data_IF_277951033089
#
_entry.id   IF_277951033089
#
_cell.length_a   1.000
_cell.length_b   1.000
_cell.length_c   1.000
_cell.angle_alpha   90.00
_cell.angle_beta   90.00
_cell.angle_gamma   90.00
#
_symmetry.space_group_name_H-M   'P 1'
#
loop_
_entity.id
_entity.type
_entity.pdbx_description
1 polymer ?
#
# COMPACT_ATOMS: atom_id res chain seq x y z
N UNK A 1 -11.69 16.25 -10.06
CA UNK A 1 -11.99 15.09 -9.78
C UNK A 1 -12.99 15.49 -10.79
N UNK A 2 -13.97 16.21 -11.36
CA UNK A 2 -15.05 16.33 -12.21
C UNK A 2 -14.71 16.07 -13.15
N UNK A 3 -13.46 16.73 -13.78
CA UNK A 3 -12.69 16.68 -15.12
C UNK A 3 -12.36 15.17 -15.61
N UNK A 4 -12.41 14.37 -14.74
CA UNK A 4 -12.04 12.79 -15.27
C UNK A 4 -12.88 11.96 -15.22
N UNK A 5 -13.89 12.68 -14.68
CA UNK A 5 -15.46 11.45 -14.65
C UNK A 5 -16.10 10.87 -15.40
N UNK A 6 -15.71 11.59 -16.80
CA UNK A 6 -16.26 11.45 -18.10
C UNK A 6 -14.88 10.73 -19.14
N UNK A 7 -14.02 10.37 -18.47
CA UNK A 7 -12.65 9.97 -19.21
C UNK A 7 -13.23 8.41 -19.65
N UNK A 8 -13.22 8.13 -20.84
CA UNK A 8 -13.49 6.67 -21.48
C UNK A 8 -12.22 6.10 -21.14
N UNK A 9 -12.56 5.41 -20.26
CA UNK A 9 -11.32 4.16 -19.06
C UNK A 9 -11.30 2.78 -20.29
N UNK A 10 -12.21 3.09 -20.98
CA UNK A 10 -11.91 1.44 -21.95
C UNK A 10 -10.47 1.26 -22.83
N UNK A 11 -9.59 2.51 -22.60
CA UNK A 11 -8.31 2.22 -23.71
C UNK A 11 -7.35 3.21 -22.86
N UNK A 12 -6.59 2.42 -22.05
CA UNK A 12 -5.50 2.41 -21.12
C UNK A 12 -4.43 4.34 -21.53
N UNK A 13 -4.07 4.08 -22.52
CA UNK A 13 -3.14 5.08 -23.57
C UNK A 13 -4.34 6.50 -23.54
N UNK A 14 -5.61 6.55 -23.57
CA UNK A 14 -6.37 7.68 -24.04
C UNK A 14 -6.89 8.03 -22.79
N UNK A 15 -6.37 7.50 -21.75
CA UNK A 15 -6.37 7.80 -19.82
C UNK A 15 -5.57 9.09 -19.37
N UNK A 16 -4.55 9.29 -20.02
CA UNK A 16 -3.48 9.74 -19.79
C UNK A 16 -3.52 11.47 -20.23
N UNK A 17 -3.45 11.69 -21.27
CA UNK A 17 -3.40 13.08 -21.39
C UNK A 17 -4.63 13.80 -20.93
N UNK A 18 -5.55 13.24 -20.72
CA UNK A 18 -6.73 13.96 -19.87
C UNK A 18 -6.39 13.61 -18.45
N UNK A 19 -6.02 13.28 -17.82
CA UNK A 19 -5.67 13.15 -16.35
C UNK A 19 -4.18 14.12 -16.41
N UNK A 20 -3.27 14.40 -17.00
CA UNK A 20 -2.30 15.33 -16.94
C UNK A 20 -3.30 16.55 -17.26
N UNK A 21 -4.02 16.92 -17.95
CA UNK A 21 -4.86 18.24 -18.09
C UNK A 21 -5.48 18.18 -16.94
N UNK A 22 -6.12 17.36 -16.17
CA UNK A 22 -7.40 17.54 -15.26
C UNK A 22 -5.76 18.02 -13.78
N UNK A 23 -4.96 17.11 -13.38
CA UNK A 23 -4.02 17.42 -12.36
C UNK A 23 -2.64 18.35 -12.40
N UNK A 24 -2.08 17.97 -13.61
CA UNK A 24 -1.20 19.23 -13.84
C UNK A 24 -1.33 21.11 -13.22
N UNK A 25 -2.39 21.56 -13.72
CA UNK A 25 -2.60 23.17 -13.08
C UNK A 25 -2.98 23.22 -11.35
N UNK A 26 -3.33 21.63 -11.05
CA UNK A 26 -3.92 21.50 -9.07
C UNK A 26 -2.15 21.29 -8.74
N UNK A 27 -1.19 20.35 -9.26
CA UNK A 27 -0.27 20.60 -8.99
C UNK A 27 1.12 21.49 -8.53
N UNK A 28 0.70 22.19 -10.09
CA UNK A 28 1.61 23.68 -10.56
C UNK A 28 0.93 24.83 -9.23
N UNK A 29 -0.38 24.99 -8.60
CA UNK A 29 -0.95 25.65 -7.79
C UNK A 29 0.15 24.91 -6.35
N UNK A 30 0.35 23.84 -6.42
CA UNK A 30 1.01 23.67 -5.11
C UNK A 30 2.53 22.85 -5.07
N UNK A 31 3.32 23.69 -6.27
CA UNK A 31 4.47 23.19 -6.51
C UNK A 31 5.32 23.88 -5.13
N UNK A 32 5.43 24.70 -4.77
CA UNK A 32 5.86 25.61 -3.66
C UNK A 32 5.86 24.52 -2.81
N UNK A 33 4.65 23.51 -2.05
CA UNK A 33 4.22 22.73 -0.99
C UNK A 33 4.85 21.33 -1.19
N UNK A 34 4.87 20.71 -2.55
CA UNK A 34 5.93 19.44 -2.97
C UNK A 34 6.81 19.83 -3.01
N UNK A 35 7.85 21.09 -3.63
CA UNK A 35 9.60 20.75 -3.52
C UNK A 35 9.90 21.42 -2.11
N UNK A 36 9.09 21.58 -1.51
CA UNK A 36 9.58 22.19 -0.19
C UNK A 36 9.68 20.94 1.06
N UNK A 37 9.54 19.95 0.20
CA UNK A 37 10.00 18.37 0.94
C UNK A 37 11.46 18.03 0.40
N UNK A 38 11.93 17.72 1.19
CA UNK A 38 13.32 17.38 0.96
C UNK A 38 13.77 16.26 0.88
N UNK A 39 14.20 16.17 -0.40
CA UNK A 39 15.22 15.42 -1.62
C UNK A 39 16.08 15.53 -1.82
N UNK A 40 16.89 13.93 -1.55
CA UNK A 40 18.13 13.75 -2.20
C UNK A 40 18.07 12.58 -3.82
N UNK A 41 18.62 12.19 -4.67
CA UNK A 41 19.06 11.74 -5.28
C UNK A 41 20.85 10.89 -5.07
N UNK A 42 20.19 9.22 -5.17
CA UNK A 42 21.76 8.16 -5.33
C UNK A 42 21.39 7.74 -6.78
N UNK A 43 23.07 7.21 -6.68
CA UNK A 43 22.67 5.77 -8.06
C UNK A 43 22.98 4.98 -7.29
N UNK A 44 22.15 3.63 -7.29
CA UNK A 44 22.31 2.24 -6.91
C UNK A 44 23.27 1.30 -7.76
N UNK A 45 23.14 1.84 -9.13
CA UNK A 45 24.24 0.87 -10.18
C UNK A 45 24.88 1.91 -11.21
N UNK A 46 25.35 0.81 -12.29
CA UNK A 46 26.16 1.55 -13.25
C UNK A 46 25.52 2.56 -14.41
N UNK A 47 24.78 2.46 -14.16
CA UNK A 47 23.68 3.19 -15.73
C UNK A 47 23.16 4.21 -14.99
N UNK A 48 22.73 5.68 -15.92
CA UNK A 48 22.05 6.47 -15.36
C UNK A 48 20.55 6.09 -14.37
N UNK A 49 19.67 4.86 -16.06
CA UNK A 49 18.46 4.85 -15.15
C UNK A 49 18.59 4.02 -13.51
N UNK A 50 19.64 3.68 -13.19
CA UNK A 50 19.74 2.88 -12.03
C UNK A 50 20.25 3.93 -10.71
N UNK A 51 19.00 4.99 -11.08
CA UNK A 51 19.40 6.03 -10.03
C UNK A 51 17.97 5.83 -9.20
N UNK A 52 17.70 6.29 -8.30
CA UNK A 52 16.80 6.76 -7.41
C UNK A 52 16.51 8.29 -6.76
N UNK A 53 15.66 8.53 -6.39
CA UNK A 53 14.81 9.94 -5.35
C UNK A 53 14.58 9.47 -3.95
N UNK A 54 15.00 9.84 -3.20
CA UNK A 54 14.74 9.99 -1.39
C UNK A 54 14.65 11.19 -1.40
N UNK A 55 12.50 11.05 -0.97
CA UNK A 55 12.20 11.91 0.05
C UNK A 55 11.81 11.61 1.54
N UNK A 56 12.51 12.94 1.89
CA UNK A 56 12.82 12.64 3.46
C UNK A 56 11.43 13.22 4.26
N UNK A 57 10.83 12.60 5.27
CA UNK A 57 9.71 13.09 5.98
C UNK A 57 10.12 14.51 7.27
N UNK A 58 9.62 15.34 7.37
CA UNK A 58 9.84 15.68 8.53
C UNK A 58 10.42 15.10 9.60
N UNK A 59 11.40 15.85 10.61
CA UNK A 59 12.11 15.51 11.99
C UNK A 59 10.85 14.59 12.94
N UNK A 60 10.76 13.53 12.59
CA UNK A 60 10.18 13.33 14.04
C UNK A 60 10.02 13.23 15.20
N UNK A 61 9.25 13.94 16.45
CA UNK A 61 10.10 14.42 17.58
C UNK A 61 10.00 12.72 17.99
N UNK A 62 9.63 11.19 17.67
CA UNK A 62 9.48 10.17 18.25
C UNK A 62 10.87 9.57 18.48
N UNK A 63 11.88 10.51 18.15
CA UNK A 63 13.13 9.05 17.83
C UNK A 63 13.04 7.61 17.10
N UNK A 64 11.84 7.94 16.28
CA UNK A 64 11.59 6.28 15.26
C UNK A 64 11.97 6.44 13.81
N UNK A 65 12.50 5.69 13.62
CA UNK A 65 12.85 5.83 11.90
C UNK A 65 11.47 5.74 11.15
N UNK A 66 11.40 6.32 10.69
CA UNK A 66 10.27 6.25 9.41
C UNK A 66 9.56 4.94 8.92
N UNK A 67 9.13 4.37 8.61
CA UNK A 67 8.71 3.07 7.39
C UNK A 67 9.22 3.87 6.12
N UNK A 68 9.38 2.43 5.26
CA UNK A 68 9.87 2.93 4.13
C UNK A 68 9.17 2.93 3.06
N UNK A 69 8.73 3.76 2.00
CA UNK A 69 7.52 2.78 0.88
C UNK A 69 8.65 3.30 -0.51
N UNK A 70 9.26 2.27 -1.23
CA UNK A 70 9.04 2.65 -2.44
C UNK A 70 8.30 2.00 -3.53
N UNK A 71 7.64 3.53 -4.18
CA UNK A 71 7.08 3.39 -5.24
C UNK A 71 7.86 3.75 -6.61
N UNK A 72 7.10 2.30 -7.30
CA UNK A 72 7.77 1.94 -8.66
C UNK A 72 6.77 2.36 -9.72
N UNK A 73 6.59 3.02 -10.38
CA UNK A 73 5.76 3.99 -11.23
C UNK A 73 6.12 3.12 -12.25
N UNK A 74 4.79 2.98 -13.70
CA UNK A 74 4.11 3.03 -14.47
C UNK A 74 4.92 2.92 -15.71
N UNK A 75 4.13 3.06 -16.96
CA UNK A 75 5.00 4.01 -18.10
C UNK A 75 4.99 2.58 -19.11
N UNK A 76 3.96 1.32 -18.80
CA UNK A 76 4.05 0.38 -20.09
C UNK A 76 5.51 -0.03 -20.34
N UNK A 77 6.63 -0.28 -19.74
CA UNK A 77 8.09 -1.07 -19.93
C UNK A 77 8.80 0.15 -20.45
N UNK A 78 8.32 0.91 -21.46
CA UNK A 78 9.01 1.71 -22.52
C UNK A 78 9.47 3.16 -22.24
N UNK A 79 8.04 3.56 -20.96
CA UNK A 79 8.39 5.19 -21.06
C UNK A 79 8.84 5.01 -19.09
N UNK A 80 8.19 6.24 -18.42
CA UNK A 80 8.40 6.44 -17.03
C UNK A 80 9.92 7.04 -16.77
N UNK A 81 9.80 8.10 -15.88
CA UNK A 81 11.06 8.40 -14.95
C UNK A 81 10.59 8.89 -13.40
N UNK A 82 11.79 9.22 -12.84
CA UNK A 82 11.33 9.22 -11.07
C UNK A 82 10.84 11.37 -11.23
N UNK A 83 11.64 11.62 -12.36
CA UNK A 83 11.80 13.28 -12.69
C UNK A 83 11.26 13.05 -14.10
N UNK A 84 10.42 13.77 -14.51
CA UNK A 84 9.92 14.21 -15.95
C UNK A 84 10.67 15.69 -16.31
N UNK A 85 11.07 16.13 -17.35
CA UNK A 85 11.27 17.18 -17.92
C UNK A 85 10.02 18.44 -17.65
N UNK A 86 9.91 19.51 -17.63
CA UNK A 86 9.21 20.95 -17.59
C UNK A 86 8.08 19.75 -18.81
N UNK A 87 6.96 20.41 -19.15
CA UNK A 87 6.01 20.69 -17.60
C UNK A 87 5.75 19.38 -16.59
N UNK A 88 6.05 18.22 -16.68
CA UNK A 88 5.69 17.82 -15.88
C UNK A 88 6.57 17.27 -15.23
N UNK A 89 7.25 18.03 -14.39
CA UNK A 89 8.64 17.71 -13.52
C UNK A 89 8.22 17.47 -12.22
N UNK A 90 6.99 18.08 -11.88
CA UNK A 90 5.94 17.96 -10.97
C UNK A 90 5.16 16.39 -10.50
N UNK A 91 5.50 15.54 -11.80
CA UNK A 91 4.69 14.28 -11.67
C UNK A 91 6.09 13.31 -11.34
N UNK A 92 5.79 12.38 -10.49
CA UNK A 92 5.93 11.48 -9.40
C UNK A 92 6.83 12.59 -8.19
N UNK A 93 7.47 13.64 -8.22
CA UNK A 93 7.41 14.53 -7.05
C UNK A 93 6.39 14.84 -6.35
N UNK A 94 5.27 14.69 -6.89
CA UNK A 94 4.07 15.12 -6.17
C UNK A 94 3.54 13.85 -5.21
N UNK A 95 4.01 12.37 -5.82
CA UNK A 95 3.98 11.33 -4.76
C UNK A 95 5.11 11.53 -3.92
N UNK A 96 6.57 11.31 -4.30
CA UNK A 96 7.06 11.47 -2.69
C UNK A 96 6.79 12.42 -2.02
N UNK A 97 6.55 13.80 -2.37
CA UNK A 97 6.43 14.64 -1.82
C UNK A 97 4.89 14.09 -0.67
N UNK A 98 3.86 13.54 -1.28
CA UNK A 98 2.99 13.29 -0.41
C UNK A 98 2.74 11.95 0.48
N UNK A 99 3.91 11.24 0.51
CA UNK A 99 4.01 9.74 1.61
C UNK A 99 5.15 10.83 2.49
N UNK A 100 6.50 11.47 2.17
CA UNK A 100 7.41 12.08 2.94
C UNK A 100 6.22 13.02 3.79
N UNK A 101 5.80 13.67 3.27
CA UNK A 101 4.39 14.53 4.91
C UNK A 101 3.93 14.02 5.62
N UNK A 102 3.47 12.66 5.00
CA UNK A 102 2.71 11.88 6.23
C UNK A 102 3.68 10.77 6.80
N UNK A 103 5.12 10.90 6.83
CA UNK A 103 6.08 10.42 8.02
C UNK A 103 6.53 8.68 7.33
N UNK A 104 6.56 8.91 6.23
CA UNK A 104 6.97 8.05 5.32
C UNK A 104 8.17 8.11 4.18
N UNK A 105 9.13 7.43 4.80
CA UNK A 105 10.41 7.77 4.00
C UNK A 105 10.37 7.29 2.28
N UNK A 106 9.74 8.17 1.68
CA UNK A 106 9.64 7.50 0.38
C UNK A 106 10.65 7.35 -0.64
N UNK A 107 10.66 6.57 -1.66
CA UNK A 107 12.15 6.29 -2.22
C UNK A 107 11.24 5.66 -3.56
N UNK A 108 11.76 6.32 -4.81
CA UNK A 108 11.49 6.34 -6.24
C UNK A 108 12.13 6.11 -7.03
N UNK A 109 12.77 5.23 -7.45
CA UNK A 109 13.90 4.00 -8.79
C UNK A 109 13.14 4.73 -9.68
N UNK A 110 14.35 4.96 -10.41
CA UNK A 110 14.46 4.91 -12.37
C UNK A 110 14.52 2.98 -12.36
N UNK A 111 14.31 2.55 -13.16
CA UNK A 111 14.71 1.27 -13.94
C UNK A 111 14.88 1.48 -15.37
N UNK A 112 15.84 0.50 -16.00
CA UNK A 112 16.22 0.17 -17.63
C UNK A 112 14.73 0.05 -18.13
N UNK A 113 14.43 0.43 -19.41
CA UNK A 113 13.18 0.90 -20.11
C UNK A 113 13.66 -0.39 -21.26
N UNK A 114 12.49 -0.85 -21.84
CA UNK A 114 12.62 -1.54 -23.46
C UNK A 114 12.51 -0.32 -24.13
N UNK A 115 12.91 -0.73 -26.01
CA UNK A 115 13.87 -1.76 -25.87
C UNK A 115 14.87 -2.35 -25.39
N UNK A 116 15.74 -1.01 -24.37
CA UNK A 116 16.84 -1.95 -24.25
C UNK A 116 17.62 -2.42 -22.89
N UNK A 117 16.51 -2.58 -22.20
CA UNK A 117 16.47 -3.32 -21.36
C UNK A 117 15.30 -3.80 -21.34
N UNK A 118 14.96 -5.69 -21.61
CA UNK A 118 13.94 -6.45 -21.47
C UNK A 118 13.69 -7.49 -20.23
N UNK A 119 12.98 -8.17 -19.71
CA UNK A 119 12.53 -8.88 -18.85
C UNK A 119 13.71 -9.94 -18.85
N UNK A 120 14.11 -9.98 -17.72
CA UNK A 120 14.31 -9.58 -16.52
C UNK A 120 14.44 -8.65 -15.63
N UNK A 121 16.12 -7.70 -16.65
CA UNK A 121 16.43 -6.69 -16.54
C UNK A 121 16.07 -5.13 -15.30
N UNK A 122 14.44 -4.83 -15.82
CA UNK A 122 14.17 -4.14 -14.85
C UNK A 122 13.35 -4.76 -13.54
N UNK A 123 13.21 -6.39 -13.55
CA UNK A 123 13.46 -6.62 -12.23
C UNK A 123 14.18 -6.63 -10.76
N UNK A 124 15.40 -6.82 -12.01
CA UNK A 124 16.85 -6.70 -11.12
C UNK A 124 17.22 -5.51 -10.67
N UNK A 125 17.32 -4.42 -11.79
CA UNK A 125 17.23 -2.68 -11.63
C UNK A 125 16.21 -2.52 -10.22
N UNK A 126 15.04 -3.44 -10.20
CA UNK A 126 13.90 -2.87 -8.55
C UNK A 126 14.84 -3.33 -7.78
N UNK A 127 15.29 -4.61 -7.82
CA UNK A 127 15.86 -5.28 -6.78
C UNK A 127 16.81 -4.54 -5.97
N UNK A 128 17.55 -4.24 -6.87
CA UNK A 128 18.90 -3.30 -6.84
C UNK A 128 18.59 -2.14 -6.12
N UNK A 129 17.79 -1.52 -6.33
CA UNK A 129 17.15 -0.40 -5.76
C UNK A 129 16.49 -0.74 -4.21
N UNK A 130 16.07 -1.85 -4.07
CA UNK A 130 15.84 -2.08 -2.90
C UNK A 130 17.12 -2.60 -2.02
N UNK A 131 18.09 -3.20 -2.96
CA UNK A 131 19.15 -4.09 -1.62
C UNK A 131 19.85 -2.37 -1.27
N UNK A 132 20.09 -1.17 -2.84
CA UNK A 132 20.77 -0.22 -1.69
C UNK A 132 19.73 0.48 -1.11
N UNK A 133 18.33 0.63 -0.97
CA UNK A 133 17.85 1.20 0.46
C UNK A 133 18.13 0.27 1.42
N UNK A 134 18.15 -1.11 1.46
CA UNK A 134 18.23 -1.72 2.74
C UNK A 134 19.53 -1.68 3.50
N UNK A 135 21.21 -1.63 2.42
CA UNK A 135 22.11 -1.12 2.98
C UNK A 135 22.53 0.60 3.29
N UNK A 136 22.04 1.48 3.01
CA UNK A 136 22.27 2.67 2.88
C UNK A 136 21.34 3.58 3.50
N UNK A 137 19.96 3.07 3.59
CA UNK A 137 18.99 4.22 4.22
C UNK A 137 18.97 3.48 5.56
N UNK A 138 19.68 3.19 6.39
CA UNK A 138 19.87 2.22 7.65
C UNK A 138 19.66 3.40 8.47
N UNK A 139 20.25 4.53 8.75
CA UNK A 139 19.58 5.62 9.65
C UNK A 139 18.87 6.63 9.31
N UNK A 140 18.63 6.60 8.07
CA UNK A 140 16.88 7.87 7.77
C UNK A 140 15.62 6.64 7.76
N UNK A 141 15.51 5.83 7.78
CA UNK A 141 14.22 5.17 7.46
C UNK A 141 15.01 3.86 8.92
N UNK A 142 13.44 3.29 8.68
CA UNK A 142 13.46 1.45 9.31
C UNK A 142 13.17 0.58 8.20
N UNK A 143 14.21 -0.13 7.75
CA UNK A 143 14.78 -0.76 6.81
C UNK A 143 14.03 -2.40 6.98
N UNK A 144 13.55 -2.57 8.36
CA UNK A 144 12.51 -3.69 8.48
C UNK A 144 11.43 -3.62 8.38
N UNK A 145 10.70 -2.03 8.02
CA UNK A 145 9.16 -1.84 7.12
C UNK A 145 9.49 -1.54 6.47
N UNK A 146 9.95 -2.04 5.27
CA UNK A 146 10.00 -1.58 3.96
C UNK A 146 8.62 -2.18 3.09
N UNK A 147 7.87 -1.35 2.47
CA UNK A 147 6.76 -1.67 1.45
C UNK A 147 7.15 -0.88 -0.17
N UNK A 148 6.46 -1.98 -0.33
CA UNK A 148 6.30 -2.09 -2.07
C UNK A 148 4.70 -0.78 -2.56
N UNK A 149 5.11 -0.11 -3.58
CA UNK A 149 3.15 0.60 -3.75
C UNK A 149 3.92 1.08 -5.45
N UNK A 150 3.87 -0.50 -5.86
CA UNK A 150 4.17 -0.61 -7.79
C UNK A 150 2.98 -0.08 -8.38
N UNK A 151 2.94 0.45 -9.43
CA UNK A 151 1.48 0.96 -10.21
C UNK A 151 1.81 0.50 -11.81
N UNK A 152 0.76 0.06 -12.17
CA UNK A 152 1.09 -0.39 -14.06
C UNK A 152 1.76 -1.68 -14.26
N UNK A 153 2.75 -0.96 -14.92
CA UNK A 153 3.84 -1.90 -15.36
C UNK A 153 5.03 -1.84 -14.15
N UNK A 154 5.11 -1.18 -13.28
CA UNK A 154 5.72 -1.45 -12.01
C UNK A 154 5.17 -2.57 -11.16
N UNK A 155 4.04 -3.01 -11.19
CA UNK A 155 3.26 -3.84 -10.60
C UNK A 155 3.61 -4.93 -11.34
N UNK A 156 3.89 -5.45 -12.39
CA UNK A 156 4.10 -6.23 -12.95
C UNK A 156 6.16 -6.99 -12.46
N UNK A 157 6.50 -5.80 -12.36
CA UNK A 157 7.56 -5.89 -12.40
C UNK A 157 8.06 -6.29 -10.88
N UNK A 158 7.52 -5.71 -9.76
CA UNK A 158 8.01 -5.89 -8.42
C UNK A 158 7.06 -7.36 -7.88
N UNK A 159 5.55 -7.76 -8.42
CA UNK A 159 5.33 -9.20 -8.45
C UNK A 159 6.15 -10.11 -9.16
N UNK A 160 6.49 -9.83 -10.07
CA UNK A 160 7.43 -11.00 -10.74
C UNK A 160 8.52 -10.89 -10.01
N UNK A 161 9.29 -9.56 -9.28
CA UNK A 161 10.57 -9.36 -8.55
C UNK A 161 9.78 -10.79 -6.76
N UNK A 162 8.97 -10.50 -6.69
CA UNK A 162 8.60 -11.61 -5.67
C UNK A 162 8.30 -12.91 -5.43
N UNK A 163 7.31 -12.86 -6.68
CA UNK A 163 7.07 -14.21 -6.93
C UNK A 163 7.98 -15.37 -8.04
N UNK A 164 8.84 -14.72 -8.64
CA UNK A 164 10.02 -15.40 -9.70
C UNK A 164 10.80 -16.29 -9.07
N UNK A 165 11.26 -17.47 -8.94
CA UNK A 165 12.27 -18.11 -8.74
C UNK A 165 13.40 -18.59 -9.85
N UNK A 166 13.39 -17.31 -10.09
CA UNK A 166 14.92 -16.80 -11.13
C UNK A 166 16.08 -16.84 -10.43
N UNK A 167 17.19 -17.54 -10.68
CA UNK A 167 18.14 -17.49 -9.68
C UNK A 167 18.85 -16.27 -9.65
N UNK A 168 18.74 -15.60 -10.30
CA UNK A 168 19.02 -13.82 -10.29
C UNK A 168 18.15 -12.80 -9.67
N UNK A 169 17.32 -13.84 -8.99
CA UNK A 169 16.74 -13.24 -7.79
C UNK A 169 16.64 -13.79 -6.56
N UNK A 170 17.38 -14.89 -6.43
CA UNK A 170 17.38 -16.15 -5.05
C UNK A 170 18.20 -15.45 -4.19
N UNK A 171 18.95 -14.79 -4.25
CA UNK A 171 19.52 -13.71 -3.35
C UNK A 171 18.70 -12.64 -2.51
N UNK A 172 17.91 -12.32 -3.23
CA UNK A 172 16.67 -11.66 -2.50
C UNK A 172 15.65 -12.38 -0.78
N UNK A 173 15.99 -13.93 -0.82
CA UNK A 173 15.83 -14.73 0.26
C UNK A 173 15.74 -14.02 1.72
N UNK A 174 16.87 -14.28 1.73
CA UNK A 174 17.13 -13.09 3.37
C UNK A 174 16.67 -11.52 3.28
N UNK A 175 16.80 -11.11 2.29
CA UNK A 175 16.17 -9.60 1.94
C UNK A 175 14.66 -9.53 2.03
N UNK A 176 13.81 -10.49 1.57
CA UNK A 176 12.46 -10.54 1.93
C UNK A 176 11.81 -10.47 3.06
N UNK A 177 12.66 -10.56 4.10
CA UNK A 177 12.60 -10.33 5.57
C UNK A 177 12.10 -8.54 5.88
N UNK A 178 13.17 -8.01 5.19
CA UNK A 178 12.59 -6.40 4.94
C UNK A 178 11.75 -6.02 4.56
N UNK A 179 10.36 -6.57 3.65
CA UNK A 179 9.46 -6.03 3.06
C UNK A 179 8.25 -6.98 3.78
N UNK A 180 7.70 -5.49 4.09
CA UNK A 180 6.34 -5.99 5.30
C UNK A 180 5.13 -5.87 4.20
N UNK A 181 4.75 -5.37 2.92
CA UNK A 181 4.23 -5.41 2.25
C UNK A 181 4.27 -5.00 0.93
N UNK A 182 3.13 -5.01 0.14
CA UNK A 182 2.96 -4.98 -1.05
C UNK A 182 1.51 -4.72 -1.67
N UNK A 183 1.29 -3.29 -2.03
CA UNK A 183 0.17 -2.51 -2.62
C UNK A 183 0.00 -2.41 -4.29
N UNK A 184 -0.17 -2.96 -4.91
CA UNK A 184 0.08 -3.24 -6.55
C UNK A 184 -1.44 -2.56 -6.54
N UNK A 185 -1.36 -1.17 -7.31
CA UNK A 185 -2.19 -0.49 -7.89
C UNK A 185 -2.25 -1.06 -9.46
N UNK A 186 -3.23 -1.49 -10.14
CA UNK A 186 -3.45 -1.51 -11.77
C UNK A 186 -2.53 -2.36 -12.54
N UNK A 187 -1.77 -3.17 -11.59
CA UNK A 187 -0.92 -3.70 -12.33
C UNK A 187 -1.01 -4.73 -13.27
N UNK A 188 -0.24 -4.87 -13.86
CA UNK A 188 -0.33 -6.27 -15.22
C UNK A 188 -0.36 -7.45 -14.62
N UNK A 189 -1.28 -7.91 -13.71
CA UNK A 189 -1.49 -9.30 -13.47
C UNK A 189 -1.27 -10.31 -14.70
N UNK A 190 -1.45 -10.28 -15.63
CA UNK A 190 -1.88 -11.02 -16.87
C UNK A 190 -2.21 -10.28 -17.87
N UNK A 191 -1.49 -10.39 -19.37
CA UNK A 191 -1.95 -10.03 -20.59
C UNK A 191 -3.01 -10.92 -21.31
N UNK A 192 -4.09 -11.23 -21.49
CA UNK A 192 -4.46 -11.93 -22.74
C UNK A 192 -4.65 -11.36 -23.71
N UNK A 193 -4.03 -11.38 -24.91
CA UNK A 193 -4.08 -10.75 -26.07
C UNK A 193 -5.38 -11.04 -27.04
N UNK A 194 -6.46 -12.25 -26.92
CA UNK A 194 -7.81 -12.21 -27.10
C UNK A 194 -8.58 -10.86 -26.78
N UNK A 195 -8.20 -10.29 -25.27
CA UNK A 195 -8.89 -8.92 -25.56
C UNK A 195 -7.87 -7.81 -25.22
N UNK A 196 -6.79 -8.01 -24.78
CA UNK A 196 -5.70 -6.78 -25.14
C UNK A 196 -6.56 -6.03 -26.38
N UNK A 197 -6.21 -4.42 -26.66
CA UNK A 197 -6.22 -3.65 -27.91
C UNK A 197 -4.96 -4.05 -28.50
N UNK A 198 -4.71 -4.48 -29.65
CA UNK A 198 -3.77 -4.23 -30.26
C UNK A 198 -2.70 -3.38 -30.59
N UNK A 199 -2.94 -1.75 -29.63
CA UNK A 199 -2.13 -1.08 -29.94
C UNK A 199 -1.32 -0.98 -28.15
N UNK A 200 -1.58 -2.39 -27.41
CA UNK A 200 -1.00 -2.30 -26.64
C UNK A 200 0.16 -3.71 -26.40
N UNK A 201 -0.13 -4.59 -27.27
CA UNK A 201 0.73 -5.45 -27.84
C UNK A 201 2.13 -5.34 -27.62
N UNK A 202 2.58 -4.26 -28.91
CA UNK A 202 4.36 -4.19 -29.04
C UNK A 202 4.88 -3.89 -27.40
N UNK A 203 4.27 -3.40 -26.35
CA UNK A 203 4.65 -3.01 -24.98
C UNK A 203 4.81 -4.11 -24.49
N UNK A 204 4.03 -5.29 -24.65
CA UNK A 204 4.09 -6.60 -23.90
C UNK A 204 5.51 -7.06 -24.70
N UNK A 205 5.15 -7.30 -25.95
CA UNK A 205 6.34 -7.64 -26.82
C UNK A 205 7.31 -7.43 -26.57
N UNK A 206 8.08 -6.23 -26.46
CA UNK A 206 9.14 -5.93 -26.48
C UNK A 206 9.62 -6.07 -25.01
N UNK A 207 8.87 -5.95 -23.91
CA UNK A 207 9.32 -6.09 -22.28
C UNK A 207 9.59 -7.71 -22.16
N UNK A 208 8.54 -8.95 -22.94
CA UNK A 208 8.32 -10.21 -22.36
C UNK A 208 9.56 -10.88 -23.85
N UNK A 209 9.38 -10.52 -24.85
CA UNK A 209 10.23 -10.81 -25.92
C UNK A 209 9.01 -11.80 -26.70
N UNK A 210 7.84 -11.97 -26.60
CA UNK A 210 6.74 -12.64 -26.96
C UNK A 210 5.48 -12.86 -26.09
N UNK A 211 4.22 -13.58 -26.90
CA UNK A 211 2.57 -13.64 -26.14
C UNK A 211 3.75 -14.71 -25.09
N UNK A 212 4.17 -15.73 -25.89
CA UNK A 212 4.47 -17.18 -25.43
C UNK A 212 4.74 -16.83 -23.98
N UNK A 213 6.26 -16.05 -23.97
CA UNK A 213 7.38 -15.61 -22.67
C UNK A 213 6.52 -14.77 -22.15
N UNK A 214 5.16 -14.05 -22.40
CA UNK A 214 4.31 -13.33 -21.50
C UNK A 214 3.64 -13.99 -21.22
N UNK A 215 3.16 -15.59 -21.31
CA UNK A 215 2.41 -16.65 -20.50
C UNK A 215 2.96 -16.99 -19.66
N UNK A 216 4.37 -16.91 -19.61
CA UNK A 216 4.98 -17.62 -18.62
C UNK A 216 5.77 -16.89 -17.50
N UNK A 217 5.91 -15.27 -17.60
CA UNK A 217 6.78 -14.57 -16.63
C UNK A 217 5.59 -13.45 -16.12
N UNK A 218 4.48 -13.31 -16.92
CA UNK A 218 3.35 -12.26 -16.14
C UNK A 218 3.10 -12.96 -14.78
N UNK A 219 2.68 -12.14 -13.85
CA UNK A 219 2.39 -12.41 -12.10
C UNK A 219 1.75 -13.35 -11.73
N UNK A 220 0.46 -13.35 -12.21
CA UNK A 220 -0.32 -14.36 -12.10
C UNK A 220 0.04 -16.02 -12.66
N UNK A 221 1.01 -16.22 -13.77
CA UNK A 221 1.67 -17.45 -13.87
C UNK A 221 2.52 -17.71 -13.23
N UNK A 222 3.60 -16.83 -12.91
CA UNK A 222 4.40 -16.63 -11.60
C UNK A 222 3.60 -17.17 -10.42
N UNK A 223 2.51 -16.57 -10.11
CA UNK A 223 1.73 -16.91 -8.89
C UNK A 223 1.64 -18.44 -9.31
N UNK A 224 0.93 -19.08 -9.84
CA UNK A 224 0.62 -20.64 -10.57
C UNK A 224 1.89 -21.27 -10.10
N UNK A 225 2.74 -21.07 -10.61
CA UNK A 225 4.16 -22.14 -10.17
C UNK A 225 4.85 -21.43 -8.92
N UNK A 226 4.69 -20.48 -8.00
CA UNK A 226 5.38 -20.63 -7.07
C UNK A 226 5.92 -21.27 -6.09
N UNK A 227 6.46 -22.11 -5.52
CA UNK A 227 6.68 -22.78 -4.39
C UNK A 227 5.67 -22.28 -2.93
N UNK A 228 5.29 -22.99 -2.02
CA UNK A 228 4.68 -22.56 -1.29
C UNK A 228 6.22 -21.98 -0.11
N UNK A 229 7.44 -21.90 -0.31
CA UNK A 229 7.99 -21.32 0.76
C UNK A 229 8.45 -19.59 0.02
N UNK A 230 7.89 -19.70 -1.57
CA UNK A 230 7.74 -18.51 -1.99
C UNK A 230 6.24 -17.64 -1.62
N UNK A 231 5.35 -18.35 -1.24
CA UNK A 231 4.40 -17.46 -0.82
C UNK A 231 3.94 -17.76 0.31
N UNK A 232 4.53 -18.19 1.41
CA UNK A 232 4.57 -18.47 3.10
C UNK A 232 5.85 -16.92 3.03
N UNK A 233 6.27 -16.61 2.67
CA UNK A 233 7.59 -15.30 2.77
C UNK A 233 7.09 -13.92 2.14
N UNK A 234 6.00 -14.37 1.35
CA UNK A 234 5.40 -13.58 0.68
C UNK A 234 5.29 -12.22 1.43
N UNK A 235 5.06 -11.13 1.09
CA UNK A 235 4.58 -9.94 2.04
C UNK A 235 3.01 -9.60 2.48
N UNK A 236 2.56 -9.17 3.23
CA UNK A 236 1.57 -8.77 3.20
C UNK A 236 0.42 -7.96 2.07
N UNK A 237 -0.22 -8.78 1.01
CA UNK A 237 -0.60 -7.82 -0.18
C UNK A 237 -2.10 -7.00 0.02
N UNK A 238 -1.90 -5.59 -0.29
CA UNK A 238 -2.84 -4.84 0.24
C UNK A 238 -3.21 -4.29 -1.12
N UNK A 239 -4.21 -5.16 -1.91
CA UNK A 239 -4.49 -5.05 -3.22
C UNK A 239 -5.32 -3.84 -3.59
N UNK A 240 -4.62 -3.20 -4.47
CA UNK A 240 -5.47 -1.87 -5.03
C UNK A 240 -5.83 -1.25 -6.49
N UNK A 241 -6.91 -0.98 -6.70
CA UNK A 241 -7.31 -0.41 -8.14
C UNK A 241 -7.45 0.71 -8.46
N UNK A 242 -7.41 1.52 -9.43
CA UNK A 242 -8.89 2.39 -9.66
C UNK A 242 -10.02 2.10 -10.27
N UNK A 243 -10.85 3.25 -9.23
CA UNK A 243 -12.39 2.56 -9.53
C UNK A 243 -12.49 2.21 -11.39
N UNK A 244 -12.24 3.07 -12.11
CA UNK A 244 -12.58 3.28 -13.77
C UNK A 244 -11.22 2.46 -14.15
N UNK A 245 -10.25 1.15 -14.27
CA UNK A 245 -10.09 0.69 -14.61
C UNK A 245 -10.24 -0.11 -16.23
N UNK A 246 -9.02 0.06 -17.09
CA UNK A 246 -9.57 -0.55 -18.60
C UNK A 246 -9.77 -2.54 -18.33
N UNK A 247 -10.71 -2.65 -18.94
CA UNK A 247 -11.13 -4.30 -19.05
C UNK A 247 -10.11 -5.40 -18.53
N UNK A 248 -9.16 -4.96 -19.74
CA UNK A 248 -8.34 -6.10 -19.41
C UNK A 248 -7.00 -5.97 -18.57
N UNK A 249 -7.23 -4.62 -17.60
CA UNK A 249 -6.23 -4.53 -16.60
C UNK A 249 -7.09 -4.74 -15.19
N UNK A 250 -7.94 -5.29 -15.15
CA UNK A 250 -8.59 -6.09 -13.63
C UNK A 250 -8.36 -7.34 -13.74
N UNK A 251 -7.60 -8.50 -13.84
CA UNK A 251 -7.34 -9.47 -13.68
C UNK A 251 -6.70 -9.53 -12.21
N UNK A 252 -6.81 -8.59 -11.38
CA UNK A 252 -6.70 -7.79 -10.33
C UNK A 252 -7.34 -9.38 -9.70
N UNK A 253 -8.43 -9.48 -9.72
CA UNK A 253 -9.62 -10.48 -9.08
C UNK A 253 -9.14 -11.74 -8.91
N UNK A 254 -8.95 -12.25 -10.24
CA UNK A 254 -8.44 -13.65 -10.46
C UNK A 254 -6.79 -13.82 -9.94
N UNK A 255 -5.58 -12.74 -9.70
CA UNK A 255 -4.77 -13.07 -9.24
C UNK A 255 -4.90 -13.24 -7.74
N UNK A 256 -5.99 -11.93 -7.10
CA UNK A 256 -6.15 -11.75 -5.85
C UNK A 256 -6.75 -13.36 -5.42
N UNK A 257 -7.56 -13.75 -6.59
CA UNK A 257 -8.66 -15.81 -6.03
C UNK A 257 -7.25 -16.29 -5.89
N UNK A 258 -6.58 -16.75 -6.72
CA UNK A 258 -5.80 -17.62 -7.00
C UNK A 258 -4.49 -17.41 -5.45
N UNK A 259 -3.98 -15.77 -5.51
CA UNK A 259 -3.30 -16.09 -4.35
C UNK A 259 -4.04 -16.17 -2.89
N UNK A 260 -5.54 -15.66 -2.26
CA UNK A 260 -6.04 -16.61 -1.83
C UNK A 260 -6.23 -18.04 -1.52
N UNK A 261 -6.65 -18.63 -2.18
CA UNK A 261 -6.79 -19.99 -3.03
C UNK A 261 -5.67 -20.78 -2.42
N UNK A 262 -4.59 -20.25 -2.82
CA UNK A 262 -3.19 -21.02 -2.72
C UNK A 262 -2.38 -21.00 -1.22
N UNK A 263 -3.19 -19.67 -1.00
CA UNK A 263 -1.97 -18.95 0.66
C UNK A 263 -3.13 -19.53 2.01
N UNK A 264 -4.35 -19.39 1.52
CA UNK A 264 -5.02 -18.91 2.56
C UNK A 264 -5.63 -17.68 3.23
N UNK A 265 -4.45 -16.72 2.76
CA UNK A 265 -4.77 -15.77 3.44
C UNK A 265 -5.50 -14.67 2.49
N UNK A 266 -6.48 -13.89 2.74
CA UNK A 266 -7.30 -12.85 2.62
C UNK A 266 -6.95 -11.58 2.14
N UNK A 267 -7.47 -11.16 1.00
CA UNK A 267 -6.85 -9.97 0.56
C UNK A 267 -7.81 -9.05 0.42
N UNK A 268 -7.62 -7.63 1.22
CA UNK A 268 -8.53 -6.56 1.10
C UNK A 268 -8.15 -5.85 -0.78
N UNK A 269 -9.13 -5.44 -1.06
CA UNK A 269 -8.79 -4.43 -2.54
C UNK A 269 -9.27 -3.63 -1.78
N UNK A 270 -8.42 -1.98 -2.25
CA UNK A 270 -8.83 -0.92 -2.03
C UNK A 270 -8.73 -0.56 -3.20
N UNK A 271 -10.28 0.32 -3.54
CA UNK A 271 -10.32 1.37 -4.58
C UNK A 271 -10.24 2.92 -4.38
N UNK A 272 -9.28 3.11 -5.82
CA UNK A 272 -9.12 4.84 -5.46
C UNK A 272 -10.37 5.18 -6.14
N UNK A 273 -11.79 5.64 -6.14
CA UNK A 273 -12.94 6.17 -6.30
C UNK A 273 -12.96 7.51 -7.18
N UNK A 274 -13.78 7.08 -8.47
CA UNK A 274 -13.79 8.37 -9.11
C UNK A 274 -12.50 8.14 -10.32
N UNK A 275 -11.15 7.95 -9.98
CA UNK A 275 -9.87 7.34 -10.66
C UNK A 275 -10.06 6.61 -11.73
N UNK A 276 -9.42 6.77 -12.92
CA UNK A 276 -8.93 5.96 -14.42
C UNK A 276 -7.56 5.98 -13.82
N UNK A 277 -6.79 4.72 -14.33
CA UNK A 277 -5.90 4.35 -14.49
C UNK A 277 -4.56 5.26 -14.01
N UNK A 278 -4.53 6.45 -15.16
CA UNK A 278 -3.94 7.25 -14.78
C UNK A 278 -3.60 8.48 -13.56
N UNK A 279 -4.68 8.38 -13.50
CA UNK A 279 -5.60 9.69 -12.81
C UNK A 279 -4.83 9.98 -11.19
N UNK A 280 -4.69 8.58 -10.79
CA UNK A 280 -4.60 8.28 -9.24
C UNK A 280 -3.23 8.98 -8.93
N UNK A 281 -2.37 8.41 -9.41
CA UNK A 281 -1.11 9.33 -9.07
C UNK A 281 -0.20 10.63 -9.23
N UNK A 282 -1.64 11.20 -9.97
CA UNK A 282 -1.10 12.66 -10.38
C UNK A 282 -2.44 13.15 -9.68
N UNK A 283 -2.93 12.82 -8.92
CA UNK A 283 -4.06 13.56 -7.64
C UNK A 283 -3.39 13.90 -6.36
N UNK A 284 -2.28 13.07 -6.17
CA UNK A 284 -1.09 13.39 -4.53
C UNK A 284 -0.92 14.29 -4.68
N UNK A 285 -1.09 15.33 -3.76
CA UNK A 285 -0.75 17.11 -3.18
C UNK A 285 -1.31 17.74 -4.09
N UNK A 286 -2.34 17.26 -5.13
CA UNK A 286 -3.44 18.09 -5.67
C UNK A 286 -4.50 18.74 -4.64
N UNK A 287 -4.82 18.58 -3.92
CA UNK A 287 -6.07 18.64 -3.16
C UNK A 287 -7.25 18.37 -3.08
N UNK A 288 -7.08 17.26 -4.57
CA UNK A 288 -8.37 16.28 -4.77
C UNK A 288 -8.32 14.92 -5.43
N UNK A 289 -9.28 13.82 -4.72
CA UNK A 289 -8.41 12.75 -4.88
C UNK A 289 -7.67 12.09 -4.31
N UNK A 290 -7.47 12.53 -2.91
CA UNK A 290 -5.88 11.68 -2.19
C UNK A 290 -5.70 10.92 -1.79
N UNK A 291 -7.58 10.38 -1.29
CA UNK A 291 -8.22 9.67 0.09
C UNK A 291 -7.78 8.08 -0.48
N UNK A 292 -7.44 7.82 -1.41
CA UNK A 292 -6.60 6.03 -2.16
C UNK A 292 -5.15 6.19 -1.48
N UNK A 293 -4.76 7.39 -1.56
CA UNK A 293 -2.72 8.02 -1.27
C UNK A 293 -3.37 7.57 0.55
N UNK A 294 -4.52 8.39 1.35
CA UNK A 294 -4.15 8.19 2.59
C UNK A 294 -4.47 6.71 3.12
N UNK A 295 -5.39 6.35 2.39
CA UNK A 295 -5.36 4.65 3.23
C UNK A 295 -4.32 4.15 2.96
N UNK A 296 -2.98 4.13 1.87
CA UNK A 296 -1.86 3.43 1.84
C UNK A 296 -0.81 4.26 3.14
N UNK A 297 -1.04 5.19 3.00
CA UNK A 297 0.00 6.20 4.05
C UNK A 297 -0.23 5.04 5.63
N UNK A 298 -1.70 5.28 5.50
CA UNK A 298 -2.45 4.59 7.29
C UNK A 298 -1.85 2.99 6.82
N UNK A 299 -2.50 2.34 6.34
CA UNK A 299 -1.78 0.84 6.01
C UNK A 299 0.17 0.73 6.46
N UNK A 300 0.64 1.71 5.54
CA UNK A 300 2.43 1.56 5.52
C UNK A 300 2.45 1.59 7.51
N UNK A 301 1.65 2.48 7.59
CA UNK A 301 2.41 3.38 9.47
C UNK A 301 1.35 1.88 10.26
N UNK A 302 0.86 1.40 9.70
CA UNK A 302 -0.03 0.03 10.65
C UNK A 302 -1.30 0.84 11.43
N UNK A 303 -1.29 2.06 10.98
CA UNK A 303 -2.75 2.23 11.14
C UNK A 303 -4.24 2.59 10.51
N UNK A 304 -4.02 0.80 10.77
CA UNK A 304 -5.45 0.74 10.22
C UNK A 304 -6.93 1.63 10.71
N UNK A 305 -8.09 2.39 9.93
CA UNK A 305 -8.71 3.26 9.76
C UNK A 305 -9.43 2.54 10.66
N UNK A 306 -9.53 3.61 11.96
CA UNK A 306 -10.73 2.83 13.07
C UNK A 306 -11.60 3.10 12.61
N UNK A 307 -12.42 2.22 12.44
CA UNK A 307 -14.08 1.90 11.78
C UNK A 307 -14.47 1.58 13.49
N UNK A 308 -15.21 2.88 14.33
CA UNK A 308 -15.99 3.20 15.40
C UNK A 308 -17.01 2.74 14.77
N UNK A 309 -18.20 1.36 14.75
CA UNK A 309 -19.23 1.36 14.39
C UNK A 309 -20.14 1.40 16.21
N UNK A 310 -20.36 2.36 16.31
CA UNK A 310 -21.51 2.85 17.06
C UNK A 310 -22.78 1.98 16.96
N UNK A 311 -23.34 1.03 17.61
CA UNK A 311 -24.45 0.55 17.49
C UNK A 311 -25.52 1.16 18.49
N UNK A 312 -26.46 1.86 17.64
CA UNK A 312 -27.47 2.50 18.91
C UNK A 312 -28.62 1.51 18.85
N UNK A 313 -29.25 0.76 20.07
CA UNK A 313 -30.20 -0.37 20.04
C UNK A 313 -31.04 0.79 20.40
N UNK A 314 -32.53 0.76 19.65
CA UNK A 314 -33.70 1.62 20.44
C UNK A 314 -34.55 1.14 21.34
N UNK A 315 -34.14 -0.21 21.83
CA UNK A 315 -34.60 -0.84 23.30
C UNK A 315 -34.21 -0.77 24.13
N UNK A 316 -33.01 -0.20 24.53
CA UNK A 316 -32.09 0.22 25.53
C UNK A 316 -32.83 2.14 26.18
N UNK A 317 -33.74 1.70 26.99
CA UNK A 317 -34.08 3.20 27.65
C UNK A 317 -33.55 2.75 29.11
N UNK A 318 -31.67 3.04 28.53
CA UNK A 318 -31.03 4.28 30.22
C UNK A 318 -29.69 4.13 29.30
N UNK A 319 -29.48 5.12 29.84
CA UNK A 319 -27.96 5.72 28.92
C UNK A 319 -27.34 4.92 29.55
N UNK A 320 -26.65 3.76 28.51
CA UNK A 320 -25.56 3.01 28.39
C UNK A 320 -25.19 3.17 26.25
N UNK A 321 -24.02 3.98 25.95
CA UNK A 321 -23.16 3.90 24.64
C UNK A 321 -22.80 2.36 24.67
N UNK A 322 -22.97 1.73 24.04
CA UNK A 322 -21.86 0.54 23.77
C UNK A 322 -20.87 0.47 22.53
N UNK A 323 -19.55 0.53 22.95
CA UNK A 323 -18.56 0.68 22.01
C UNK A 323 -18.09 -0.56 21.47
N UNK A 324 -17.82 -1.05 20.74
CA UNK A 324 -17.21 -2.02 19.92
C UNK A 324 -16.04 -1.52 19.03
N UNK A 325 -14.95 -2.24 19.04
CA UNK A 325 -13.93 -1.78 18.37
C UNK A 325 -13.11 -3.18 17.95
N UNK A 326 -13.36 -3.22 16.56
CA UNK A 326 -12.89 -4.44 16.09
C UNK A 326 -11.38 -4.26 15.66
N UNK A 327 -10.40 -5.06 16.34
CA UNK A 327 -8.75 -5.46 15.56
C UNK A 327 -8.71 -6.96 15.17
N UNK A 328 -7.94 -6.38 13.93
CA UNK A 328 -7.06 -8.08 13.76
C UNK A 328 -7.23 -9.14 14.77
N UNK A 329 -8.20 -10.07 14.12
CA UNK A 329 -8.34 -11.33 15.16
C UNK A 329 -9.33 -11.07 16.66
N UNK A 330 -9.24 -10.11 17.47
CA UNK A 330 -10.00 -9.88 18.27
C UNK A 330 -11.12 -8.52 18.66
N UNK A 331 -12.17 -9.32 18.93
CA UNK A 331 -13.07 -8.74 19.59
C UNK A 331 -13.16 -8.05 20.67
N UNK A 332 -13.60 -6.55 20.82
CA UNK A 332 -13.43 -5.79 22.50
C UNK A 332 -14.81 -5.76 22.54
N UNK A 333 -15.45 -6.11 23.61
CA UNK A 333 -16.86 -5.88 24.05
C UNK A 333 -16.47 -4.64 25.20
N UNK A 334 -17.36 -3.97 25.58
CA UNK A 334 -17.17 -2.71 26.67
C UNK A 334 -18.66 -3.12 27.24
N UNK A 335 -19.16 -3.98 28.17
CA UNK A 335 -20.38 -3.73 29.24
C UNK A 335 -20.25 -3.66 30.65
N UNK A 336 -20.78 -2.47 31.05
CA UNK A 336 -21.02 -2.32 32.40
C UNK A 336 -19.71 -1.98 32.97
N UNK A 337 -19.37 -0.85 34.12
CA UNK A 337 -20.58 -0.24 34.98
C UNK A 337 -20.61 -0.25 36.16
N UNK A 338 -19.53 -0.82 36.57
CA UNK A 338 -19.19 -0.56 38.56
C UNK A 338 -18.23 0.22 38.38
N UNK A 339 -18.04 1.24 39.51
CA UNK A 339 -17.76 1.43 40.15
C UNK A 339 -16.09 0.42 40.89
N UNK A 340 -14.66 0.82 40.83
CA UNK A 340 -14.02 0.39 41.52
C UNK A 340 -13.07 1.43 41.87
N UNK A 341 -13.25 1.59 43.19
CA UNK A 341 -12.11 2.62 43.69
C UNK A 341 -10.96 2.31 43.89
N UNK A 342 -10.19 3.31 43.04
CA UNK A 342 -8.28 2.72 43.41
C UNK A 342 -7.87 4.22 43.62
N UNK A 343 -7.24 4.52 44.35
CA UNK A 343 -6.60 5.10 45.60
C UNK A 343 -4.99 5.84 44.60
N UNK A 344 -4.49 6.77 44.23
CA UNK A 344 -3.92 7.68 43.66
C UNK A 344 -2.69 6.59 44.00
N UNK A 345 -1.68 6.25 42.74
CA UNK A 345 0.08 5.26 43.23
C UNK A 345 -0.02 5.05 41.47
N UNK A 346 0.96 5.44 40.93
CA UNK A 346 1.84 5.29 40.10
C UNK A 346 1.88 4.01 39.91
N UNK A 347 1.76 3.62 38.28
CA UNK A 347 2.56 2.42 37.51
C UNK A 347 1.69 1.50 37.21
N UNK A 348 1.66 0.63 36.21
CA UNK A 348 0.90 0.03 35.45
C UNK A 348 1.48 -1.59 35.91
N UNK A 349 1.31 -2.06 36.61
CA UNK A 349 1.38 -3.73 37.15
C UNK A 349 0.26 -4.27 36.48
N UNK A 350 0.48 -5.45 35.63
CA UNK A 350 -0.77 -6.70 35.36
C UNK A 350 -0.72 -7.75 36.44
N UNK A 351 -1.45 -7.90 36.79
CA UNK A 351 -1.98 -9.05 38.41
C UNK A 351 -2.51 -10.21 37.21
N UNK A 352 -2.51 -11.13 37.28
CA UNK A 352 -3.47 -12.13 37.17
C UNK A 352 -4.05 -12.59 38.29
N UNK A 353 -5.72 -12.63 38.56
CA UNK A 353 -5.96 -13.56 39.10
C UNK A 353 -8.03 -13.44 38.86
N UNK A 354 -7.73 -14.81 38.51
CA UNK A 354 -9.36 -15.40 38.42
C UNK A 354 -8.93 -16.71 39.87
N UNK A 355 -10.11 -16.40 40.69
CA UNK A 355 -10.36 -17.50 41.64
C UNK A 355 -11.64 -18.27 40.92
N UNK A 356 -11.44 -19.71 40.73
CA UNK A 356 -13.04 -20.46 40.19
C UNK A 356 -13.99 -20.86 41.16
N UNK A 357 -15.58 -19.98 40.37
CA UNK A 357 -16.33 -20.15 41.43
C UNK A 357 -17.49 -19.26 41.29
N UNK A 358 -18.22 -18.41 40.32
CA UNK A 358 -19.67 -18.23 40.31
C UNK A 358 -19.91 -18.17 38.83
N UNK A 359 -21.64 -18.78 38.50
CA UNK A 359 -22.16 -19.14 37.63
C UNK A 359 -22.92 -17.51 37.08
N UNK A 360 -22.77 -16.90 35.76
CA UNK A 360 -23.22 -16.39 35.52
C UNK A 360 -23.96 -16.51 34.42
N UNK A 361 -25.16 -17.12 34.46
CA UNK A 361 -25.94 -17.32 33.27
C UNK A 361 -26.06 -16.26 32.37
N UNK A 362 -25.52 -16.19 31.04
CA UNK A 362 -26.35 -15.73 29.84
C UNK A 362 -25.87 -16.35 28.95
N UNK A 363 -26.21 -16.85 27.96
CA UNK A 363 -25.27 -18.07 26.92
C UNK A 363 -25.87 -16.73 25.64
N UNK A 364 -24.42 -16.38 24.96
CA UNK A 364 -24.36 -16.14 23.75
C UNK A 364 -23.32 -16.99 22.73
N UNK A 365 -24.39 -17.29 22.17
CA UNK A 365 -23.86 -18.70 21.05
C UNK A 365 -23.24 -17.52 20.22
N UNK A 366 -21.93 -17.21 19.95
CA UNK A 366 -20.91 -16.45 18.79
C UNK A 366 -20.92 -18.02 17.88
N UNK A 367 -21.40 -17.90 16.74
CA UNK A 367 -21.24 -19.56 15.60
C UNK A 367 -20.36 -18.73 14.54
N UNK A 368 -18.83 -18.64 14.60
CA UNK A 368 -17.45 -18.70 14.04
C UNK A 368 -16.52 -19.16 14.31
N UNK A 369 -15.69 -19.63 13.27
CA UNK A 369 -14.57 -20.33 13.80
C UNK A 369 -13.26 -19.70 14.59
N UNK A 370 -13.38 -18.58 14.77
CA UNK A 370 -11.88 -17.85 14.95
C UNK A 370 -12.24 -16.89 16.53
N UNK A 371 -12.70 -17.47 17.58
CA UNK A 371 -13.31 -16.44 19.08
C UNK A 371 -12.50 -17.61 19.23
N UNK A 372 -11.52 -17.28 20.62
CA UNK A 372 -10.45 -17.52 21.57
C UNK A 372 -10.04 -16.91 22.63
N UNK A 373 -10.28 -15.32 22.88
CA UNK A 373 -9.98 -14.70 24.11
C UNK A 373 -10.87 -13.17 24.02
N UNK A 374 -11.23 -12.48 25.43
CA UNK A 374 -11.72 -11.27 25.11
C UNK A 374 -11.06 -10.09 26.14
N UNK A 375 -10.69 -9.47 25.90
CA UNK A 375 -9.63 -8.51 26.79
C UNK A 375 -10.51 -7.13 27.12
N UNK A 376 -10.64 -6.53 28.08
CA UNK A 376 -11.16 -5.75 28.39
C UNK A 376 -10.18 -4.84 28.84
N UNK A 377 -10.71 -3.50 28.14
CA UNK A 377 -9.64 -1.62 28.68
C UNK A 377 -10.98 -0.82 29.22
N UNK A 378 -10.16 -0.91 30.37
CA UNK A 378 -10.89 0.34 31.22
C UNK A 378 -10.07 1.78 30.32
N UNK A 379 -10.93 2.60 30.24
CA UNK A 379 -11.14 4.02 29.72
C UNK A 379 -11.51 4.91 30.74
N UNK A 380 -10.26 5.72 31.49
CA UNK A 380 -10.62 7.00 32.49
C UNK A 380 -11.45 8.32 31.78
N UNK A 381 -12.34 8.64 32.50
CA UNK A 381 -12.62 9.43 31.73
C UNK A 381 -12.00 11.04 32.15
N UNK A 382 -12.08 12.02 31.36
CA UNK A 382 -11.50 13.14 31.17
C UNK A 382 -12.04 13.98 32.88
N UNK A 383 -10.76 14.91 33.53
CA UNK A 383 -11.34 15.32 34.46
C UNK A 383 -11.47 17.14 33.92
N UNK A 384 -12.67 17.15 34.31
CA UNK A 384 -13.32 18.38 33.98
C UNK A 384 -12.63 19.79 35.51
N UNK A 385 -11.67 20.25 35.26
CA UNK A 385 -11.80 21.30 35.99
C UNK A 385 -12.48 22.57 35.69
N UNK A 386 -13.22 22.34 36.86
CA UNK A 386 -14.16 23.70 37.46
C UNK A 386 -13.34 24.80 38.01
N UNK A 387 -13.31 25.70 37.36
CA UNK A 387 -12.77 26.76 38.15
C UNK A 387 -13.73 27.53 39.17
N UNK A 388 -13.61 27.47 40.45
CA UNK A 388 -14.52 28.65 41.27
C UNK A 388 -13.58 30.16 41.59
N UNK A 389 -13.20 31.41 41.09
CA UNK A 389 -13.47 32.67 41.60
C UNK A 389 -12.74 33.07 40.89
#
# INVERSE_FOLDING_TARGET
MEAIKNIDSSVLLGTLQPSIEAFSPLLEKRREVIESVKRETFQYGATERQSLDVYYPAASETNKKPPILIYVYGGGFTTGERIYPAPLDLVHKNVGAFFAARGILTVIPDYRLSPQAVYPDPVEDVRDAFRYVVANLTEVGDTSRIFFAPHSAGGSIVLSMLLSENPRFVELGEMKAHIRGVAPRGAGYHYDYKVIPKVVWPMMDKFYGSEELAGQRTPLQLLKVASMETLDSFPHLFAMRSENEPPYIIPETEFVALFEQRTGRKVEINTAKGHVHMSAHLALNSGEGEEWGEDLANWVKGEVSRTIILFSSPEIRRRSHLAVICWEDRIVINQRGDRLDCGSGTGFKCSSAFRPGSRARSSWRVRGPLCREVLYVHETAPVRNKMNY
#
